data_IF_509260312831
#
_entry.id   IF_509260312831
#
_cell.length_a   1.000
_cell.length_b   1.000
_cell.length_c   1.000
_cell.angle_alpha   90.00
_cell.angle_beta   90.00
_cell.angle_gamma   90.00
#
_symmetry.space_group_name_H-M   'P 1'
#
loop_
_entity.id
_entity.type
_entity.pdbx_description
1 polymer ?
#
# COMPACT_ATOMS: atom_id res chain seq x y z
N UNK A 1 -2.78 -10.05 -17.39
CA UNK A 1 -2.96 -10.46 -16.14
C UNK A 1 -4.27 -9.40 -15.55
N UNK A 2 -5.20 -9.89 -15.24
CA UNK A 2 -6.17 -9.31 -14.38
C UNK A 2 -5.48 -8.00 -13.34
N UNK A 3 -4.74 -6.89 -14.05
CA UNK A 3 -4.33 -6.05 -13.20
C UNK A 3 -5.47 -4.82 -12.29
N UNK A 4 -6.30 -4.70 -13.28
CA UNK A 4 -7.69 -3.94 -12.30
C UNK A 4 -8.07 -4.26 -11.27
N UNK A 5 -8.59 -5.64 -11.16
CA UNK A 5 -8.76 -6.51 -9.70
C UNK A 5 -7.94 -6.29 -8.83
N UNK A 6 -6.50 -6.79 -9.01
CA UNK A 6 -5.40 -6.50 -8.36
C UNK A 6 -5.20 -5.20 -7.70
N UNK A 7 -5.31 -4.50 -8.71
CA UNK A 7 -4.97 -2.94 -8.02
C UNK A 7 -6.59 -2.27 -7.14
N UNK A 8 -7.93 -2.76 -7.63
CA UNK A 8 -8.85 -2.54 -6.57
C UNK A 8 -8.77 -3.61 -5.30
N UNK A 9 -8.23 -4.57 -5.09
CA UNK A 9 -7.76 -5.05 -3.83
C UNK A 9 -6.95 -4.94 -2.93
N UNK A 10 -5.88 -4.09 -3.80
CA UNK A 10 -5.14 -3.16 -2.72
C UNK A 10 -5.16 -2.37 -2.79
N UNK A 11 -5.97 -1.00 -3.16
CA UNK A 11 -6.56 0.07 -2.65
C UNK A 11 -7.45 -0.26 -1.70
N UNK A 12 -8.58 -1.70 -1.56
CA UNK A 12 -9.31 -1.99 -0.36
C UNK A 12 -8.35 -1.59 0.87
N UNK A 13 -7.04 -2.61 1.00
CA UNK A 13 -5.80 -2.61 1.92
C UNK A 13 -5.51 -1.44 2.01
N UNK A 14 -5.20 -1.23 1.22
CA UNK A 14 -4.19 0.37 1.73
C UNK A 14 -5.27 1.76 2.47
N UNK A 15 -7.04 1.50 1.67
CA UNK A 15 -7.05 2.36 2.70
C UNK A 15 -8.19 2.17 4.20
N UNK A 16 -7.99 0.24 4.47
CA UNK A 16 -7.80 -0.27 5.58
C UNK A 16 -6.68 0.41 6.38
N UNK A 17 -5.80 0.29 5.91
CA UNK A 17 -4.50 0.54 6.66
C UNK A 17 -4.93 1.96 7.06
N UNK A 18 -5.15 3.30 6.34
CA UNK A 18 -5.33 4.49 6.23
C UNK A 18 -6.08 4.97 7.69
N UNK A 19 -7.36 3.88 7.44
CA UNK A 19 -8.29 3.49 8.78
C UNK A 19 -7.66 3.64 9.84
N UNK A 20 -6.41 2.54 10.18
CA UNK A 20 -5.81 2.28 11.42
C UNK A 20 -5.06 3.36 11.88
N UNK A 21 -4.06 3.95 10.86
CA UNK A 21 -3.55 5.46 10.98
C UNK A 21 -4.11 5.97 11.13
N UNK A 22 -5.54 6.56 11.39
CA UNK A 22 -6.23 7.63 12.03
C UNK A 22 -6.78 6.94 13.29
N UNK A 23 -6.95 5.87 13.33
CA UNK A 23 -7.04 5.41 15.04
C UNK A 23 -5.49 5.42 15.75
N UNK A 24 -4.68 5.30 15.30
CA UNK A 24 -3.72 5.96 16.39
C UNK A 24 -3.13 6.94 16.26
N UNK A 25 -3.63 8.50 15.60
CA UNK A 25 -3.37 9.59 15.26
C UNK A 25 -4.26 10.08 16.44
N UNK A 26 -5.33 9.78 16.34
CA UNK A 26 -6.67 10.02 17.39
C UNK A 26 -6.92 9.51 18.75
N UNK A 27 -5.67 8.45 19.33
CA UNK A 27 -5.34 8.25 20.15
C UNK A 27 -5.02 9.13 21.23
N UNK A 28 -5.53 9.96 21.97
CA UNK A 28 -5.22 10.93 22.93
C UNK A 28 -4.12 10.26 24.42
N UNK A 29 -4.20 8.79 24.51
CA UNK A 29 -3.58 8.32 25.24
C UNK A 29 -1.93 7.97 24.98
N UNK A 30 -1.87 8.46 23.60
CA UNK A 30 -0.26 7.86 23.01
C UNK A 30 0.69 9.53 22.96
N UNK A 31 1.70 8.95 23.66
CA UNK A 31 2.57 10.65 23.23
C UNK A 31 3.02 10.00 22.12
N UNK A 32 3.96 11.78 21.56
CA UNK A 32 4.27 11.57 20.39
C UNK A 32 5.55 10.44 20.30
N UNK A 33 6.42 9.72 20.58
CA UNK A 33 7.02 8.96 20.70
C UNK A 33 6.41 7.22 20.71
N UNK A 34 5.37 7.08 20.99
CA UNK A 34 4.70 6.10 21.03
C UNK A 34 3.82 6.13 19.63
N UNK A 35 3.27 7.00 19.27
CA UNK A 35 2.43 7.25 17.99
C UNK A 35 3.25 7.04 16.84
N UNK A 36 4.74 7.18 16.95
CA UNK A 36 5.58 7.48 15.67
C UNK A 36 5.99 6.07 15.59
N UNK A 37 6.02 5.33 16.87
CA UNK A 37 6.33 3.74 16.80
C UNK A 37 4.94 3.16 16.26
N UNK A 38 4.09 3.13 16.36
CA UNK A 38 2.81 2.25 16.03
C UNK A 38 2.93 2.98 14.26
N UNK A 39 2.81 4.11 14.00
CA UNK A 39 3.47 4.72 12.88
C UNK A 39 4.00 4.12 11.83
N UNK A 40 4.97 3.59 12.06
CA UNK A 40 6.04 3.02 11.34
C UNK A 40 6.03 1.94 10.86
N UNK A 41 5.66 0.64 11.52
CA UNK A 41 4.94 -0.68 10.19
C UNK A 41 4.06 -0.07 9.87
N UNK A 42 3.19 0.45 9.77
CA UNK A 42 1.77 1.19 9.13
C UNK A 42 2.61 1.64 7.65
N UNK A 43 3.25 2.97 7.64
CA UNK A 43 4.14 4.14 7.02
C UNK A 43 4.61 2.80 6.05
N UNK A 44 5.37 1.74 6.86
CA UNK A 44 6.55 0.53 5.73
C UNK A 44 5.76 -0.31 4.72
N UNK A 45 4.56 -0.91 5.41
CA UNK A 45 3.22 -1.42 5.07
C UNK A 45 2.72 -0.60 3.75
N UNK A 46 2.42 0.53 3.70
CA UNK A 46 2.33 0.82 2.65
C UNK A 46 2.79 0.96 1.70
N UNK A 47 3.84 1.48 1.77
CA UNK A 47 4.96 1.28 0.64
C UNK A 47 5.41 0.00 0.03
N UNK A 48 5.11 -0.95 0.85
CA UNK A 48 5.47 -2.28 0.51
C UNK A 48 4.29 -2.72 -0.76
N UNK A 49 3.05 -2.17 0.01
CA UNK A 49 1.65 -2.34 -1.08
C UNK A 49 2.35 -1.48 -3.05
N UNK A 50 2.36 -0.47 -2.62
CA UNK A 50 2.51 0.49 -3.76
C UNK A 50 3.80 -0.27 -4.41
N UNK A 51 4.98 -0.36 -3.85
CA UNK A 51 5.85 -0.78 -5.00
C UNK A 51 5.64 -2.54 -5.31
N UNK A 52 5.01 -2.91 -4.75
CA UNK A 52 4.50 -4.66 -5.26
C UNK A 52 3.57 -3.93 -6.59
N UNK A 53 2.47 -2.82 -6.35
CA UNK A 53 1.88 -2.82 -7.39
C UNK A 53 2.16 -2.34 -8.41
N UNK A 54 3.09 -1.09 -8.37
CA UNK A 54 4.36 -0.95 -9.58
C UNK A 54 5.24 -1.42 -10.43
N UNK A 55 5.36 -3.14 -9.39
CA UNK A 55 6.03 -3.78 -9.99
C UNK A 55 5.43 -4.77 -10.68
N UNK A 56 3.94 -4.82 -10.08
CA UNK A 56 2.90 -5.85 -11.15
C UNK A 56 2.76 -4.97 -12.63
N UNK A 57 2.65 -3.71 -12.26
CA UNK A 57 2.32 -3.25 -13.53
C UNK A 57 3.06 -2.88 -14.30
N UNK A 58 4.48 -3.14 -14.14
CA UNK A 58 5.82 -2.95 -14.88
C UNK A 58 6.09 -4.11 -15.91
N UNK A 59 5.70 -5.27 -14.98
CA UNK A 59 5.69 -7.06 -15.62
C UNK A 59 4.62 -6.74 -17.03
N UNK A 60 3.49 -6.50 -16.40
CA UNK A 60 2.53 -6.35 -17.22
C UNK A 60 2.97 -5.97 -18.71
N UNK A 61 3.36 -4.43 -18.70
CA UNK A 61 3.85 -3.50 -19.39
C UNK A 61 5.21 -4.21 -20.37
N UNK A 62 5.88 -5.08 -19.69
CA UNK A 62 7.32 -5.36 -20.36
C UNK A 62 6.52 -6.38 -21.33
N UNK A 63 5.36 -7.38 -20.76
CA UNK A 63 4.88 -8.71 -21.49
C UNK A 63 4.28 -8.02 -22.66
N UNK A 64 3.49 -7.05 -22.23
CA UNK A 64 2.77 -6.51 -23.32
C UNK A 64 3.72 -5.81 -24.54
N UNK A 65 4.85 -5.35 -24.48
CA UNK A 65 5.73 -4.70 -25.35
C UNK A 65 6.72 -5.69 -26.07
N UNK A 66 6.52 -6.92 -25.59
CA UNK A 66 6.96 -8.19 -25.72
C UNK A 66 6.15 -8.56 -26.90
N UNK A 67 5.05 -8.66 -26.61
CA UNK A 67 4.07 -9.71 -27.80
C UNK A 67 3.71 -8.48 -29.22
N UNK A 68 3.75 -7.35 -29.16
CA UNK A 68 4.09 -6.08 -30.41
C UNK A 68 5.42 -6.23 -30.72
N UNK A 69 6.13 -6.53 -30.87
CA UNK A 69 7.78 -7.23 -31.57
C UNK A 69 7.30 -8.27 -32.42
#
# INVERSE_FOLDING_TARGET
MNIDFIENKMNEIIKELEMEVMTVLMDESLDKKQTNLHMKPLTSTKQILNNALDSIKMVDKLGKEELDK
#
